data_IF_398457536071
#
_entry.id   IF_398457536071
#
_cell.length_a   1.000
_cell.length_b   1.000
_cell.length_c   1.000
_cell.angle_alpha   90.00
_cell.angle_beta   90.00
_cell.angle_gamma   90.00
#
_symmetry.space_group_name_H-M   'P 1'
#
loop_
_entity.id
_entity.type
_entity.pdbx_description
1 polymer ?
#
# COMPACT_ATOMS: atom_id res chain seq x y z
N UNK A 1 -19.48 -9.74 14.28
CA UNK A 1 -19.00 -8.98 12.70
C UNK A 1 -17.99 -9.37 12.49
N UNK A 2 -17.05 -10.00 11.38
CA UNK A 2 -15.75 -9.61 11.07
C UNK A 2 -15.81 -8.68 10.20
N UNK A 3 -15.09 -7.55 10.57
CA UNK A 3 -14.43 -5.91 9.78
C UNK A 3 -14.55 -6.66 8.52
N UNK A 4 -15.06 -6.52 7.28
CA UNK A 4 -15.09 -6.47 5.74
C UNK A 4 -13.39 -5.60 6.23
N UNK A 5 -12.34 -6.60 6.02
CA UNK A 5 -10.94 -5.87 5.96
C UNK A 5 -10.89 -5.62 3.85
N UNK A 6 -11.42 -4.09 3.90
CA UNK A 6 -11.53 -4.03 2.47
C UNK A 6 -9.91 -3.70 1.85
N UNK A 7 -9.43 -4.09 1.32
CA UNK A 7 -8.07 -3.70 0.17
C UNK A 7 -8.34 -2.65 -0.60
N UNK A 8 -7.48 -1.66 -0.28
CA UNK A 8 -7.48 -0.09 -1.60
C UNK A 8 -6.55 -0.46 -2.37
N UNK A 9 -6.21 0.00 -3.32
CA UNK A 9 -4.91 0.04 -4.47
C UNK A 9 -4.57 1.51 -3.68
N UNK A 10 -3.23 1.68 -3.99
CA UNK A 10 -2.42 2.57 -3.38
C UNK A 10 -1.16 2.43 -4.13
N UNK A 11 -0.22 3.49 -4.15
CA UNK A 11 1.17 3.62 -4.42
C UNK A 11 1.88 3.85 -3.24
N UNK A 12 2.95 3.15 -3.70
CA UNK A 12 4.21 2.66 -2.83
C UNK A 12 4.95 4.11 -3.44
N UNK A 13 5.24 4.48 -2.42
CA UNK A 13 5.59 6.09 -3.41
C UNK A 13 7.84 5.66 -2.51
N UNK A 14 8.20 4.70 -1.39
CA UNK A 14 9.15 4.48 -0.75
C UNK A 14 9.23 3.31 0.11
N UNK A 15 10.52 2.80 -0.04
CA UNK A 15 10.73 1.67 0.83
C UNK A 15 11.71 2.57 2.35
N UNK A 16 10.80 2.18 3.12
CA UNK A 16 11.32 2.59 4.20
C UNK A 16 12.37 2.17 5.30
N UNK A 17 12.09 0.65 4.85
CA UNK A 17 13.21 -0.74 5.46
C UNK A 17 13.01 -1.67 4.60
N UNK A 18 13.79 -2.64 5.23
CA UNK A 18 13.63 -3.82 4.92
C UNK A 18 12.13 -4.39 4.75
N UNK A 19 10.98 -3.95 5.75
CA UNK A 19 9.77 -4.30 5.71
C UNK A 19 9.04 -3.20 5.87
N UNK A 20 9.14 -2.24 5.87
CA UNK A 20 8.12 -0.93 6.20
C UNK A 20 8.29 -0.06 4.71
N UNK A 21 7.12 0.20 4.15
CA UNK A 21 6.62 1.12 3.17
C UNK A 21 5.77 2.22 3.45
N UNK A 22 6.52 3.55 3.03
CA UNK A 22 5.39 4.66 2.54
C UNK A 22 4.36 4.34 1.08
N UNK A 23 3.58 4.45 1.50
CA UNK A 23 2.31 4.65 0.78
C UNK A 23 1.49 5.74 0.29
N UNK A 24 1.45 6.36 -0.77
CA UNK A 24 0.02 7.53 -1.14
C UNK A 24 -1.03 7.04 -1.71
N UNK A 25 -2.27 7.27 -0.67
CA UNK A 25 -3.20 7.11 -0.93
C UNK A 25 -3.84 7.85 -2.16
N UNK A 26 -4.82 7.53 -3.17
CA UNK A 26 -5.65 8.10 -3.88
C UNK A 26 -5.76 9.55 -3.40
N UNK A 27 -6.22 9.93 -2.15
CA UNK A 27 -6.57 11.39 -1.36
C UNK A 27 -5.47 12.10 -1.28
N UNK A 28 -4.32 12.07 -2.16
CA UNK A 28 -2.71 12.57 -1.48
C UNK A 28 -2.06 12.36 -0.14
N UNK A 29 -3.15 11.10 1.02
CA UNK A 29 -2.23 10.87 2.03
C UNK A 29 -1.28 10.06 2.35
N UNK A 30 0.09 10.01 2.94
CA UNK A 30 0.82 9.53 2.76
C UNK A 30 0.94 8.71 4.38
N UNK A 31 0.91 7.36 4.10
CA UNK A 31 1.09 6.21 5.39
C UNK A 31 2.38 5.54 5.13
N UNK A 32 2.63 5.01 6.40
CA UNK A 32 3.16 4.03 6.58
C UNK A 32 3.37 2.60 6.85
N UNK A 33 3.12 1.86 5.90
CA UNK A 33 2.43 0.64 6.52
C UNK A 33 4.08 -0.50 6.15
N UNK A 34 3.49 -1.78 7.07
CA UNK A 34 4.62 -2.85 6.97
C UNK A 34 4.05 -3.39 5.40
N UNK A 35 4.99 -4.35 4.59
CA UNK A 35 4.65 -5.65 3.50
C UNK A 35 3.67 -6.77 4.00
N UNK A 36 3.83 -6.89 5.22
CA UNK A 36 2.15 -8.02 5.31
C UNK A 36 1.07 -7.37 5.39
N UNK A 37 0.91 -5.89 5.86
CA UNK A 37 -0.40 -5.21 5.35
C UNK A 37 -0.40 -4.44 3.68
N UNK A 38 0.05 -5.26 3.00
CA UNK A 38 0.59 -5.17 1.36
C UNK A 38 0.04 -6.27 1.01
N UNK A 39 -0.17 -6.15 -0.24
CA UNK A 39 -0.83 -7.22 -1.22
C UNK A 39 -0.25 -6.42 -2.45
N UNK A 40 0.85 -6.90 -3.71
CA UNK A 40 1.05 -6.51 -4.87
C UNK A 40 -0.60 -6.28 -5.76
N UNK A 41 -0.85 -5.70 -5.87
CA UNK A 41 -1.74 -5.16 -7.23
C UNK A 41 -1.33 -5.86 -8.62
N UNK A 42 -2.06 -6.70 -9.22
CA UNK A 42 -1.64 -7.34 -10.85
C UNK A 42 -2.04 -5.77 -11.59
N UNK A 43 -1.63 -4.93 -11.33
CA UNK A 43 -1.94 -3.80 -11.85
C UNK A 43 0.00 -3.43 -12.60
N UNK A 44 0.44 -3.64 -13.79
CA UNK A 44 1.29 -3.84 -14.23
C UNK A 44 1.41 -2.12 -14.90
N UNK A 45 2.12 -0.88 -13.87
CA UNK A 45 1.70 0.25 -14.40
C UNK A 45 3.44 0.01 -15.38
N UNK A 46 3.07 -0.23 -16.98
CA UNK A 46 3.86 0.05 -18.02
C UNK A 46 4.67 1.04 -17.63
N UNK A 47 6.06 1.01 -17.24
CA UNK A 47 6.90 2.09 -17.13
C UNK A 47 7.62 2.40 -18.69
#
# INVERSE_FOLDING_TARGET
MLSDKVWKNTIVTKRLDDRSYEISSEDGNIYRRNRAHLKESNEFESI
#
